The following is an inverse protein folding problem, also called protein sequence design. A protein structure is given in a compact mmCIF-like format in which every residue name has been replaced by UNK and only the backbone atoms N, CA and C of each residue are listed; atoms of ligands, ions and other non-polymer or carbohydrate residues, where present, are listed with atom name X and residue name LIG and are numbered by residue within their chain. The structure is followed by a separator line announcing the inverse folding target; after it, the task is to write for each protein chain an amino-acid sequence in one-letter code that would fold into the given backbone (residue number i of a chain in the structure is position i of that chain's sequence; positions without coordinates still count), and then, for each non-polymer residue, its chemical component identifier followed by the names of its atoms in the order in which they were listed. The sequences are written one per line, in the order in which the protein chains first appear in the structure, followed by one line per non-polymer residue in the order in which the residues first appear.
data_IF_880052632067
#
_entry.id   IF_880052632067
#
_cell.length_a   1.000
_cell.length_b   1.000
_cell.length_c   1.000
_cell.angle_alpha   90.00
_cell.angle_beta   90.00
_cell.angle_gamma   90.00
#
_symmetry.space_group_name_H-M   'P 1'
#
loop_
_entity.id
_entity.type
_entity.pdbx_description
1 polymer ?
#
# COMPACT_ATOMS: atom_id res chain seq x y z
N UNK A 1 76.44 -26.09 57.90
CA UNK A 1 74.97 -26.28 58.77
C UNK A 1 74.11 -26.06 58.56
N UNK A 2 72.86 -26.21 58.12
CA UNK A 2 71.83 -26.21 58.29
C UNK A 2 71.71 -24.68 58.59
N UNK A 3 70.31 -24.06 57.56
CA UNK A 3 69.10 -23.43 57.63
C UNK A 3 68.33 -22.17 58.19
N UNK A 4 67.77 -22.15 57.03
CA UNK A 4 67.06 -20.46 57.46
C UNK A 4 66.12 -19.98 56.49
N UNK A 5 65.66 -20.26 56.15
CA UNK A 5 64.52 -19.54 55.22
C UNK A 5 63.55 -18.55 56.24
N UNK A 6 63.84 -17.31 55.58
CA UNK A 6 62.69 -16.01 56.10
C UNK A 6 62.06 -15.44 54.85
N UNK A 7 61.13 -15.55 53.92
CA UNK A 7 60.05 -15.17 52.95
C UNK A 7 59.33 -14.14 53.76
N UNK A 8 59.59 -13.11 53.33
CA UNK A 8 58.73 -11.71 53.36
C UNK A 8 57.84 -11.43 52.10
N UNK A 9 56.25 -11.67 52.69
CA UNK A 9 54.90 -11.98 51.46
C UNK A 9 55.13 -10.24 51.56
N UNK A 10 55.10 -9.80 50.42
CA UNK A 10 55.16 -8.48 50.77
C UNK A 10 53.20 -8.05 50.15
N UNK A 11 52.48 -8.02 50.89
CA UNK A 11 50.99 -7.36 50.72
C UNK A 11 50.71 -6.04 50.04
N UNK A 12 50.93 -6.05 48.40
CA UNK A 12 50.03 -5.19 47.73
C UNK A 12 48.65 -5.54 47.20
N UNK A 13 48.19 -4.48 48.59
CA UNK A 13 46.87 -3.82 48.01
C UNK A 13 46.71 -3.49 46.67
N UNK A 14 46.05 -3.79 45.65
CA UNK A 14 45.88 -3.80 44.56
C UNK A 14 44.53 -2.95 44.90
N UNK A 15 44.73 -1.89 45.16
CA UNK A 15 43.19 -0.63 45.30
C UNK A 15 42.44 -0.95 43.65
N UNK A 16 41.68 -2.08 43.34
CA UNK A 16 41.05 -1.81 41.90
C UNK A 16 39.83 -0.79 42.40
N UNK A 17 39.92 0.52 41.64
CA UNK A 17 39.43 1.20 41.47
C UNK A 17 38.65 1.07 40.47
N UNK A 18 37.05 0.16 40.79
CA UNK A 18 36.49 0.03 40.32
C UNK A 18 35.21 1.13 39.58
N UNK A 19 36.35 1.92 38.64
CA UNK A 19 34.91 2.29 37.34
C UNK A 19 33.63 2.35 37.58
N UNK A 20 33.30 2.68 38.30
CA UNK A 20 31.46 2.75 38.34
C UNK A 20 31.28 3.42 36.62
N UNK A 21 31.07 2.37 35.50
CA UNK A 21 30.26 3.28 34.54
C UNK A 21 29.41 3.47 35.21
N UNK A 22 29.12 4.65 35.20
CA UNK A 22 27.94 5.58 35.59
C UNK A 22 26.79 5.64 34.33
N UNK A 23 26.00 4.13 34.56
CA UNK A 23 25.15 4.53 33.55
C UNK A 23 24.22 5.21 33.87
N UNK A 24 24.14 5.68 32.81
CA UNK A 24 23.08 7.46 33.19
C UNK A 24 21.81 6.44 33.31
N UNK A 25 21.07 6.88 34.29
CA UNK A 25 20.19 6.32 34.81
C UNK A 25 18.84 7.00 34.32
N UNK A 26 18.78 8.10 33.00
CA UNK A 26 18.21 8.99 32.52
C UNK A 26 17.60 8.39 31.35
N UNK A 27 18.63 6.95 30.59
CA UNK A 27 18.18 6.75 29.28
C UNK A 27 17.12 5.60 29.60
N UNK A 28 16.37 5.33 28.63
CA UNK A 28 15.50 4.11 28.09
C UNK A 28 16.15 3.05 27.75
N UNK A 29 15.89 2.00 29.00
CA UNK A 29 16.69 0.84 29.07
C UNK A 29 16.37 -0.17 27.50
N UNK A 30 17.79 -0.80 27.40
CA UNK A 30 17.66 -0.68 25.70
C UNK A 30 16.43 -2.04 25.56
N UNK A 31 16.23 -2.84 26.34
CA UNK A 31 15.50 -4.13 25.66
C UNK A 31 13.74 -3.16 25.54
N UNK A 32 13.48 -2.14 25.97
CA UNK A 32 12.61 -1.26 25.50
C UNK A 32 12.67 -0.38 24.32
N UNK A 33 13.77 -0.47 24.15
CA UNK A 33 14.19 0.64 22.73
C UNK A 33 13.89 -1.00 21.67
N UNK A 34 14.38 -1.74 22.23
CA UNK A 34 14.58 -3.28 21.05
C UNK A 34 13.11 -3.15 20.76
N UNK A 35 12.31 -3.67 21.93
CA UNK A 35 10.95 -3.36 21.37
C UNK A 35 10.52 -2.46 20.74
N UNK A 36 10.60 -1.01 20.76
CA UNK A 36 9.94 -0.28 20.13
C UNK A 36 10.55 -0.45 18.70
N UNK A 37 11.71 -0.47 18.13
CA UNK A 37 12.11 -0.73 17.26
C UNK A 37 11.40 -2.28 16.36
N UNK A 38 11.50 -3.10 16.93
CA UNK A 38 10.59 -4.15 15.97
C UNK A 38 8.67 -3.79 15.94
N UNK A 39 8.50 -2.71 17.12
CA UNK A 39 7.32 -2.29 16.57
C UNK A 39 7.18 -1.48 15.55
N UNK A 40 8.13 -1.03 15.37
CA UNK A 40 8.00 0.09 14.20
C UNK A 40 8.52 -0.92 13.01
N UNK A 41 9.42 -1.61 12.89
CA UNK A 41 9.51 -2.96 11.86
C UNK A 41 8.28 -3.41 11.18
N UNK A 42 7.53 -4.01 12.30
CA UNK A 42 6.35 -4.29 12.26
C UNK A 42 5.50 -4.05 11.52
N UNK A 43 5.13 -2.26 11.67
CA UNK A 43 4.05 -1.29 10.90
C UNK A 43 5.14 -0.97 9.68
N UNK A 44 5.97 -0.97 9.44
CA UNK A 44 6.70 -0.44 7.80
C UNK A 44 6.46 -2.25 7.52
N UNK A 45 6.57 -2.97 7.63
CA UNK A 45 6.68 -4.09 6.96
C UNK A 45 4.69 -4.70 6.94
N UNK A 46 3.39 -4.28 7.53
CA UNK A 46 2.78 -3.82 7.38
C UNK A 46 1.66 -2.67 6.20
N UNK A 47 2.56 -1.57 5.81
CA UNK A 47 2.74 -0.90 4.88
C UNK A 47 3.16 -1.45 3.74
N UNK A 48 3.97 -2.18 3.47
CA UNK A 48 4.51 -2.77 2.34
C UNK A 48 3.65 -3.97 2.52
N UNK A 49 3.15 -4.65 2.99
CA UNK A 49 2.07 -5.70 3.00
C UNK A 49 0.64 -5.32 2.02
N UNK A 50 0.01 -4.01 2.73
CA UNK A 50 -0.52 -3.10 2.17
C UNK A 50 -1.03 -2.73 0.80
N UNK A 51 0.45 -2.01 0.30
CA UNK A 51 1.09 -1.94 -0.57
C UNK A 51 0.28 -2.90 -1.84
N UNK A 52 1.29 -3.74 -1.77
CA UNK A 52 1.44 -5.34 -2.51
C UNK A 52 -0.11 -5.58 -2.86
N UNK A 53 -0.44 -5.73 -1.69
CA UNK A 53 -2.26 -5.87 -1.46
C UNK A 53 -3.23 -5.54 -2.28
N UNK A 54 -3.01 -3.93 -2.40
CA UNK A 54 -4.02 -2.53 -2.99
C UNK A 54 -3.48 -2.75 -4.79
N UNK A 55 -2.18 -3.30 -4.82
CA UNK A 55 -1.68 -3.41 -6.50
C UNK A 55 -2.20 -4.39 -6.65
N UNK A 56 -2.37 -5.28 -6.35
CA UNK A 56 -2.74 -7.05 -6.49
C UNK A 56 -4.39 -7.10 -6.90
N UNK A 57 -5.17 -6.29 -5.73
CA UNK A 57 -6.73 -6.21 -6.35
C UNK A 57 -6.94 -5.20 -7.01
N UNK A 58 -6.04 -4.05 -7.46
CA UNK A 58 -6.26 -3.47 -8.58
C UNK A 58 -5.66 -4.10 -9.93
N UNK A 59 -4.87 -4.91 -9.97
CA UNK A 59 -4.07 -5.65 -11.62
C UNK A 59 -5.36 -6.97 -11.54
N UNK A 60 -5.98 -7.60 -10.16
CA UNK A 60 -7.06 -8.82 -10.41
C UNK A 60 -8.40 -7.79 -10.96
N UNK A 61 -8.83 -6.57 -10.47
CA UNK A 61 -9.92 -5.77 -11.39
C UNK A 61 -9.51 -5.54 -12.42
N UNK A 62 -8.68 -4.82 -12.71
CA UNK A 62 -7.87 -4.44 -14.22
C UNK A 62 -8.02 -5.49 -15.07
N UNK A 63 -7.51 -6.48 -14.84
CA UNK A 63 -7.78 -7.75 -15.69
C UNK A 63 -9.46 -8.87 -15.98
N UNK A 64 -9.93 -8.31 -14.80
CA UNK A 64 -11.26 -8.80 -15.42
C UNK A 64 -11.76 -7.36 -16.41
N UNK A 65 -11.89 -6.18 -16.18
CA UNK A 65 -12.18 -5.20 -16.64
C UNK A 65 -11.92 -5.07 -18.21
N UNK A 66 -10.46 -5.78 -18.57
CA UNK A 66 -9.94 -5.86 -19.98
C UNK A 66 -10.83 -7.24 -20.38
N UNK A 67 -10.80 -8.31 -20.21
CA UNK A 67 -11.45 -9.68 -20.24
C UNK A 67 -13.17 -9.53 -20.83
N UNK A 68 -13.63 -8.51 -19.62
CA UNK A 68 -15.00 -7.80 -20.23
C UNK A 68 -15.16 -6.36 -21.53
N UNK A 69 -14.32 -5.95 -21.45
CA UNK A 69 -14.25 -5.20 -22.51
C UNK A 69 -13.95 -5.39 -23.86
N UNK A 70 -12.86 -7.12 -24.05
CA UNK A 70 -12.65 -7.44 -25.51
C UNK A 70 -13.77 -8.15 -25.62
N UNK A 71 -14.68 -8.97 -25.15
CA UNK A 71 -15.78 -9.48 -24.63
C UNK A 71 -16.83 -8.87 -25.09
N UNK A 72 -17.46 -7.55 -25.03
CA UNK A 72 -18.60 -6.99 -25.22
C UNK A 72 -18.28 -6.00 -26.22
N UNK A 73 -16.62 -5.57 -26.63
CA UNK A 73 -16.29 -5.04 -28.34
C UNK A 73 -16.51 -6.64 -29.13
N UNK A 74 -16.49 -7.29 -28.89
CA UNK A 74 -16.43 -8.34 -29.85
C UNK A 74 -18.05 -8.70 -30.07
N UNK A 75 -18.84 -8.27 -29.15
CA UNK A 75 -20.27 -8.92 -29.59
C UNK A 75 -20.99 -7.67 -29.93
N UNK A 76 -20.32 -6.11 -29.89
CA UNK A 76 -20.42 -4.92 -30.90
C UNK A 76 -20.39 -5.06 -32.08
N UNK A 77 -19.27 -5.63 -32.31
CA UNK A 77 -18.31 -5.92 -34.06
C UNK A 77 -19.84 -6.54 -34.23
N UNK A 78 -19.90 -7.63 -33.58
CA UNK A 78 -20.79 -9.15 -34.24
C UNK A 78 -22.35 -8.39 -34.37
N UNK A 79 -22.53 -7.38 -34.37
CA UNK A 79 -23.97 -6.88 -34.29
C UNK A 79 -24.97 -7.71 -32.67
N UNK A 80 -24.39 -8.10 -31.86
CA UNK A 80 -25.24 -8.67 -30.82
C UNK A 80 -25.34 -8.23 -30.02
N UNK A 81 -25.81 -8.01 -28.89
CA UNK A 81 -26.68 -7.78 -27.53
C UNK A 81 -25.37 -7.74 -26.53
N UNK A 82 -24.57 -6.55 -26.15
CA UNK A 82 -23.30 -6.25 -25.04
C UNK A 82 -24.04 -5.99 -24.19
N UNK A 83 -25.04 -5.51 -23.97
CA UNK A 83 -25.47 -4.37 -22.73
C UNK A 83 -24.93 -4.54 -21.25
N UNK A 84 -25.76 -6.06 -20.82
CA UNK A 84 -24.83 -6.89 -19.90
C UNK A 84 -23.34 -6.83 -19.34
N UNK A 85 -22.39 -6.76 -20.10
CA UNK A 85 -21.02 -6.68 -20.36
C UNK A 85 -20.78 -5.19 -20.45
N UNK A 86 -20.79 -4.49 -20.83
CA UNK A 86 -21.21 -2.82 -20.89
C UNK A 86 -21.22 -2.46 -19.09
N UNK A 87 -22.48 -2.60 -18.76
CA UNK A 87 -22.80 -2.34 -17.55
C UNK A 87 -21.49 -3.26 -16.64
N UNK A 88 -21.48 -4.60 -16.65
CA UNK A 88 -20.09 -5.11 -16.11
C UNK A 88 -18.51 -4.31 -15.79
N UNK A 89 -18.17 -3.84 -17.17
CA UNK A 89 -17.60 -3.20 -17.55
C UNK A 89 -17.08 -2.12 -16.51
N UNK A 90 -18.44 -1.08 -16.67
CA UNK A 90 -18.55 0.21 -15.78
C UNK A 90 -18.33 -0.15 -14.56
N UNK A 91 -18.63 -1.13 -14.03
CA UNK A 91 -18.58 -1.27 -12.37
C UNK A 91 -17.11 -2.19 -12.25
N UNK A 92 -16.92 -2.22 -13.02
CA UNK A 92 -15.25 -2.85 -12.52
C UNK A 92 -14.64 -1.75 -12.72
N UNK A 93 -14.84 -0.78 -14.30
CA UNK A 93 -13.76 0.90 -13.91
C UNK A 93 -14.40 1.66 -12.50
N UNK A 94 -15.44 1.52 -12.16
CA UNK A 94 -15.56 2.15 -10.91
C UNK A 94 -15.06 1.52 -9.83
N UNK A 95 -15.23 0.24 -9.47
CA UNK A 95 -14.16 -0.30 -8.94
C UNK A 95 -12.48 -0.23 -8.40
N UNK A 96 -12.26 0.58 -9.85
CA UNK A 96 -10.55 0.47 -10.35
C UNK A 96 -10.26 1.51 -9.53
N UNK A 97 -11.32 2.79 -9.60
CA UNK A 97 -11.40 4.33 -9.28
C UNK A 97 -11.60 4.21 -7.75
N UNK A 98 -11.83 2.94 -7.03
CA UNK A 98 -12.52 3.14 -5.48
C UNK A 98 -11.41 1.99 -4.79
N UNK A 99 -10.28 1.48 -5.37
CA UNK A 99 -9.21 0.47 -4.85
C UNK A 99 -10.17 -0.51 -4.28
N UNK A 100 -11.18 -0.67 -5.32
CA UNK A 100 -11.80 -1.98 -4.85
C UNK A 100 -13.17 -2.15 -4.30
N UNK A 101 -14.13 -2.63 -3.67
CA UNK A 101 -15.60 -2.74 -3.74
C UNK A 101 -15.75 -2.03 -2.23
N UNK A 102 -17.32 -2.34 -1.89
CA UNK A 102 -17.88 -1.62 -0.29
C UNK A 102 -17.13 -2.79 0.73
N UNK A 103 -16.16 -4.01 0.48
CA UNK A 103 -15.71 -4.73 1.05
C UNK A 103 -14.55 -4.37 1.50
N UNK A 104 -13.42 -4.15 0.58
CA UNK A 104 -12.74 -3.46 0.56
C UNK A 104 -12.27 -1.66 1.54
N UNK A 105 -13.51 -0.85 0.91
CA UNK A 105 -13.68 0.24 1.87
C UNK A 105 -14.00 0.36 3.59
N UNK A 106 -14.77 -0.96 4.03
CA UNK A 106 -14.97 -1.01 5.12
C UNK A 106 -13.94 -1.51 5.88
N UNK A 107 -12.68 -2.55 4.84
CA UNK A 107 -11.09 -2.62 5.48
C UNK A 107 -10.72 -1.55 6.01
N UNK A 108 -10.31 -0.74 5.39
CA UNK A 108 -9.90 0.30 4.86
C UNK A 108 -10.27 1.85 5.95
N UNK A 109 -11.81 1.66 6.30
CA UNK A 109 -12.36 2.66 7.02
C UNK A 109 -11.83 1.94 8.51
N UNK A 110 -11.63 0.81 8.89
CA UNK A 110 -10.82 0.06 9.60
C UNK A 110 -9.61 0.54 10.28
N UNK A 111 -8.94 0.57 8.77
CA UNK A 111 -7.59 0.66 9.05
C UNK A 111 -6.92 2.50 9.55
N UNK A 112 -8.04 3.15 8.95
CA UNK A 112 -7.97 4.71 8.83
C UNK A 112 -8.24 4.57 10.51
N UNK A 113 -9.31 3.63 11.44
CA UNK A 113 -9.44 4.30 12.82
C UNK A 113 -8.43 4.11 13.56
N UNK A 114 -7.72 2.86 13.13
CA UNK A 114 -6.35 2.30 14.02
C UNK A 114 -5.34 3.15 13.55
N UNK A 115 -5.23 4.65 13.07
CA UNK A 115 -4.25 5.56 12.99
C UNK A 115 -3.42 5.07 11.62
N UNK A 116 -3.27 3.85 10.66
CA UNK A 116 -2.74 3.48 10.00
C UNK A 116 -3.26 4.72 8.42
N UNK A 117 -2.53 5.56 7.97
CA UNK A 117 -2.15 6.30 6.82
C UNK A 117 -1.14 5.88 6.02
N UNK A 118 -1.34 5.53 4.57
CA UNK A 118 -0.86 5.04 3.91
C UNK A 118 0.33 6.35 3.34
N UNK A 119 -0.71 7.27 2.80
CA UNK A 119 -0.56 8.00 1.97
C UNK A 119 -0.05 9.62 2.82
N UNK A 120 -0.40 9.84 4.32
CA UNK A 120 -1.04 10.93 4.95
C UNK A 120 -0.89 12.16 4.65
N UNK A 121 0.65 12.67 4.46
CA UNK A 121 1.20 13.65 3.83
C UNK A 121 0.58 14.40 2.02
N UNK A 122 0.23 13.09 1.42
CA UNK A 122 -0.32 13.49 0.04
C UNK A 122 -1.80 13.26 0.30
N UNK A 123 -2.47 13.24 1.73
CA UNK A 123 -3.87 13.10 2.16
C UNK A 123 -3.80 14.60 2.68
N UNK A 124 -3.38 15.03 3.66
CA UNK A 124 -2.77 16.32 3.88
C UNK A 124 -2.94 17.83 2.72
N UNK A 125 -2.20 16.85 1.32
CA UNK A 125 -2.04 17.80 0.28
C UNK A 125 -3.39 17.82 -0.39
N UNK A 126 -3.85 17.05 -0.19
CA UNK A 126 -5.44 16.20 -1.26
C UNK A 126 -5.25 15.64 -2.46
N UNK A 127 -3.91 15.37 -2.55
CA UNK A 127 -3.40 14.21 -3.72
C UNK A 127 -4.33 12.62 -3.46
N UNK A 128 -4.33 12.74 -2.67
CA UNK A 128 -4.66 11.46 -2.40
C UNK A 128 -6.36 11.31 -1.18
N UNK A 129 -7.29 10.92 -1.95
CA UNK A 129 -8.36 10.44 -0.78
C UNK A 129 -8.02 9.85 0.34
N UNK A 130 -8.22 9.99 1.72
CA UNK A 130 -8.15 9.34 3.29
C UNK A 130 -8.47 8.24 2.79
N UNK A 131 -7.32 7.10 3.33
CA UNK A 131 -6.60 5.80 3.26
C UNK A 131 -6.37 5.20 1.94
N UNK A 132 -6.35 5.61 0.94
CA UNK A 132 -6.04 5.27 -0.72
C UNK A 132 -4.73 5.29 -0.63
N UNK A 133 -4.12 3.95 -1.52
CA UNK A 133 -2.99 3.61 -1.18
C UNK A 133 -1.87 3.86 -2.52
N UNK A 134 -2.77 3.75 -3.77
CA UNK A 134 -2.24 4.12 -4.86
C UNK A 134 -2.98 5.06 -5.95
N UNK A 135 -4.38 5.22 -5.76
CA UNK A 135 -5.66 5.57 -6.80
C UNK A 135 -5.49 7.08 -5.86
N UNK A 136 -4.43 8.21 -6.61
CA UNK A 136 -5.28 9.99 -6.42
C UNK A 136 -6.42 10.19 -6.98
N UNK A 137 -6.71 11.19 -5.97
CA UNK A 137 -8.03 11.93 -6.36
C UNK A 137 -8.39 12.42 -7.75
N UNK A 138 -7.07 12.76 -8.41
CA UNK A 138 -7.24 13.20 -9.92
C UNK A 138 -7.62 11.82 -11.06
N UNK A 139 -6.60 10.62 -10.77
CA UNK A 139 -6.79 9.69 -11.24
C UNK A 139 -8.33 8.50 -10.75
N UNK A 140 -8.36 8.56 -9.60
CA UNK A 140 -9.83 8.63 -9.38
C UNK A 140 -11.28 8.94 -9.97
N UNK A 141 -11.22 10.29 -10.53
CA UNK A 141 -12.22 11.33 -11.18
C UNK A 141 -11.88 10.68 -12.34
N UNK A 142 -11.15 10.57 -13.22
CA UNK A 142 -10.78 10.22 -14.40
C UNK A 142 -11.14 8.96 -14.66
N UNK A 143 -11.42 7.33 -13.97
CA UNK A 143 -11.74 6.18 -13.78
C UNK A 143 -13.07 6.59 -13.64
N UNK A 144 -13.96 7.39 -12.43
CA UNK A 144 -15.47 7.43 -12.26
C UNK A 144 -15.78 7.93 -13.56
N UNK A 145 -15.54 8.83 -13.89
CA UNK A 145 -15.95 9.68 -15.63
C UNK A 145 -16.37 8.63 -16.10
N UNK A 146 -14.65 7.85 -16.32
CA UNK A 146 -15.29 6.93 -17.52
C UNK A 146 -16.10 6.32 -17.01
N UNK A 147 -16.06 5.19 -16.20
CA UNK A 147 -17.24 4.21 -15.72
C UNK A 147 -18.46 5.22 -16.00
N UNK A 148 -19.22 6.22 -15.57
CA UNK A 148 -19.91 6.49 -15.58
C UNK A 148 -19.96 6.78 -17.12
N UNK A 149 -19.53 7.14 -18.18
CA UNK A 149 -19.25 7.51 -19.73
C UNK A 149 -20.23 5.97 -20.60
N UNK A 150 -18.93 4.78 -19.63
CA UNK A 150 -19.45 3.46 -19.98
C UNK A 150 -20.67 2.79 -19.87
N UNK A 151 -21.33 3.56 -18.36
CA UNK A 151 -22.34 2.75 -18.12
C UNK A 151 -23.94 3.56 -19.15
N UNK A 152 -23.37 4.93 -19.29
CA UNK A 152 -24.42 6.15 -20.24
C UNK A 152 -24.55 5.65 -21.42
N UNK A 153 -23.76 4.81 -21.91
CA UNK A 153 -23.64 3.89 -23.33
C UNK A 153 -24.64 3.52 -23.81
N UNK A 154 -25.42 2.55 -22.31
CA UNK A 154 -26.51 1.52 -22.93
C UNK A 154 -26.44 0.52 -23.88
N UNK A 155 -27.51 0.17 -24.40
CA UNK A 155 -27.56 -0.17 -25.41
C UNK A 155 -27.40 0.61 -26.68
N UNK A 156 -26.81 1.64 -27.01
CA UNK A 156 -26.27 2.66 -27.65
C UNK A 156 -24.87 2.33 -27.97
N UNK A 157 -24.17 1.63 -27.71
CA UNK A 157 -22.81 1.12 -27.07
C UNK A 157 -22.34 0.84 -28.96
N UNK A 158 -21.44 1.30 -29.38
CA UNK A 158 -20.65 0.86 -30.33
C UNK A 158 -19.34 0.31 -30.40
N UNK A 159 -18.69 -0.24 -31.18
CA UNK A 159 -17.42 -1.27 -30.63
C UNK A 159 -16.26 0.33 -30.58
N UNK A 160 -16.23 1.59 -30.87
CA UNK A 160 -15.77 2.33 -31.51
C UNK A 160 -15.72 3.33 -30.48
N UNK A 161 -17.28 3.60 -29.48
CA UNK A 161 -17.23 4.72 -28.62
C UNK A 161 -16.76 3.68 -27.23
N UNK A 162 -16.92 1.92 -26.96
CA UNK A 162 -16.46 1.20 -25.68
C UNK A 162 -14.87 1.62 -25.73
N UNK A 163 -14.41 0.86 -26.70
CA UNK A 163 -13.02 1.18 -27.08
C UNK A 163 -12.40 2.81 -26.74
N UNK A 164 -12.64 4.21 -27.35
CA UNK A 164 -12.42 4.73 -26.85
C UNK A 164 -12.83 5.13 -25.20
N UNK A 165 -13.95 4.72 -24.77
CA UNK A 165 -13.10 4.85 -23.00
C UNK A 165 -12.15 3.86 -22.25
N UNK A 166 -12.64 2.69 -23.44
CA UNK A 166 -11.45 1.54 -22.47
C UNK A 166 -9.87 2.00 -22.62
N UNK A 167 -9.79 2.46 -23.74
CA UNK A 167 -8.22 3.51 -23.99
C UNK A 167 -8.36 4.54 -22.80
N UNK A 168 -8.99 5.14 -22.12
CA UNK A 168 -8.90 6.26 -21.29
C UNK A 168 -8.56 5.30 -19.95
N UNK A 169 -9.66 4.29 -19.81
CA UNK A 169 -8.70 3.36 -18.18
C UNK A 169 -8.01 2.93 -18.41
N UNK A 170 -7.01 2.25 -19.69
CA UNK A 170 -5.93 2.12 -20.20
C UNK A 170 -4.80 2.96 -20.21
N UNK A 171 -5.06 4.07 -20.17
CA UNK A 171 -3.87 5.18 -20.19
C UNK A 171 -3.71 5.05 -18.56
N UNK A 172 -5.03 5.65 -18.07
CA UNK A 172 -4.64 6.20 -16.46
C UNK A 172 -4.35 5.20 -15.80
N UNK A 173 -4.59 3.71 -15.84
CA UNK A 173 -4.35 2.62 -14.98
C UNK A 173 -3.13 2.29 -15.63
N UNK A 174 -2.13 2.89 -16.58
CA UNK A 174 -0.15 2.31 -16.94
C UNK A 174 0.01 3.77 -15.93
N UNK A 175 -0.61 4.94 -16.24
CA UNK A 175 0.31 5.54 -14.73
C UNK A 175 0.03 5.55 -13.78
N UNK A 176 -1.18 5.20 -13.14
CA UNK A 176 -0.60 4.39 -11.95
C UNK A 176 0.37 3.45 -11.18
N UNK A 177 0.48 2.83 -12.56
CA UNK A 177 2.08 1.27 -12.10
C UNK A 177 3.21 2.39 -12.55
N UNK A 178 3.35 3.29 -13.82
CA UNK A 178 4.13 3.73 -14.00
C UNK A 178 4.90 4.84 -12.72
N UNK A 179 4.16 5.59 -11.95
CA UNK A 179 4.63 6.28 -10.86
C UNK A 179 5.20 5.66 -9.88
N UNK A 180 5.38 4.14 -9.66
CA UNK A 180 5.43 3.27 -8.83
C UNK A 180 7.51 3.62 -8.14
N UNK A 181 7.06 4.28 -7.05
CA UNK A 181 8.53 4.40 -6.52
C UNK A 181 8.99 2.68 -5.82
N UNK A 182 10.53 2.65 -6.76
CA UNK A 182 11.63 1.24 -6.74
C UNK A 182 12.21 1.55 -5.27
N UNK A 183 10.96 1.73 -4.68
CA UNK A 183 12.08 2.20 -3.11
C UNK A 183 11.24 2.69 -2.03
N UNK A 184 10.54 1.45 -1.14
CA UNK A 184 10.48 1.74 0.38
C UNK A 184 11.04 0.36 0.75
#
# INVERSE_FOLDING_TARGET
MRKGLLTIVVLVLSAGLAQAQMVDESATPQPLVDAYDSLADTILAAKKTEWNLVHSILGGTYSHAEGVAKRAMAKLGAGQDAAGDVETLAALVAQLGNEGDASIAAVRKRLLEGGHHHNAKGEEQGVYDEGFVIVTRASRKVLLDAAKRIGRLGGSATEATLQAEWDTVRAEFRKLHADTPLGM
#
